data_IF_785515817505
#
_entry.id   IF_785515817505
#
_cell.length_a   1.000
_cell.length_b   1.000
_cell.length_c   1.000
_cell.angle_alpha   90.00
_cell.angle_beta   90.00
_cell.angle_gamma   90.00
#
_symmetry.space_group_name_H-M   'P 1'
#
loop_
_entity.id
_entity.type
_entity.pdbx_description
1 polymer ?
#
# COMPACT_ATOMS: atom_id res chain seq x y z
N UNK A 1 -10.44 0.25 14.25
CA UNK A 1 -10.22 0.39 13.12
C UNK A 1 -9.47 0.35 12.34
N UNK A 2 -8.26 0.75 12.96
CA UNK A 2 -7.36 0.49 11.51
C UNK A 2 -6.70 -0.83 11.33
N UNK A 3 -7.18 -1.73 12.45
CA UNK A 3 -6.29 -2.98 12.22
C UNK A 3 -7.02 -3.40 11.72
N UNK A 4 -8.16 -3.64 11.09
CA UNK A 4 -9.08 -4.22 10.29
C UNK A 4 -8.57 -3.82 8.87
N UNK A 5 -8.18 -2.49 8.47
CA UNK A 5 -7.41 -2.33 7.40
C UNK A 5 -6.69 -2.99 6.99
N UNK A 6 -5.43 -2.75 8.36
CA UNK A 6 -4.18 -3.87 8.21
C UNK A 6 -4.58 -5.46 7.89
N UNK A 7 -5.82 -5.88 8.61
CA UNK A 7 -6.02 -7.37 8.00
C UNK A 7 -6.69 -7.70 6.54
N UNK A 8 -7.42 -6.35 6.16
CA UNK A 8 -7.81 -6.47 4.82
C UNK A 8 -7.03 -6.31 3.75
N UNK A 9 -6.21 -5.54 3.80
CA UNK A 9 -4.68 -4.98 3.21
C UNK A 9 -3.92 -6.49 3.04
N UNK A 10 -3.46 -6.92 4.20
CA UNK A 10 -2.76 -8.24 4.23
C UNK A 10 -3.53 -9.34 3.35
N UNK A 11 -5.27 -9.31 3.26
CA UNK A 11 -5.47 -10.22 2.21
C UNK A 11 -5.09 -9.71 0.77
N UNK A 12 -5.20 -8.75 0.65
CA UNK A 12 -4.86 -8.07 -0.74
C UNK A 12 -3.02 -8.71 -0.96
N UNK A 13 -2.27 -8.16 -0.33
CA UNK A 13 -1.37 -8.95 0.10
C UNK A 13 -1.39 -10.63 -0.59
N UNK A 14 -2.01 -11.53 -0.25
CA UNK A 14 -1.33 -12.69 0.30
C UNK A 14 -2.23 -13.20 -1.69
N UNK A 15 -3.70 -12.30 -1.83
CA UNK A 15 -3.58 -12.32 -3.65
C UNK A 15 -3.13 -11.73 -4.17
N UNK A 16 -2.09 -11.02 -4.08
CA UNK A 16 -0.76 -10.85 -4.97
C UNK A 16 0.10 -11.67 -4.84
N UNK A 17 0.34 -12.49 -3.72
CA UNK A 17 1.47 -13.51 -4.00
C UNK A 17 0.98 -14.87 -4.98
N UNK A 18 -0.32 -15.19 -4.35
CA UNK A 18 -0.28 -15.79 -5.41
C UNK A 18 -0.56 -15.85 -6.92
N UNK A 19 -0.91 -14.60 -7.37
CA UNK A 19 -0.73 -13.88 -8.88
C UNK A 19 0.68 -13.90 -9.45
N UNK A 20 1.45 -13.35 -8.42
CA UNK A 20 3.01 -13.35 -8.34
C UNK A 20 3.57 -14.93 -8.73
N UNK A 21 3.16 -15.97 -8.28
CA UNK A 21 3.14 -17.50 -8.31
C UNK A 21 3.19 -17.66 -9.45
N UNK A 22 2.24 -17.59 -9.87
CA UNK A 22 1.26 -17.95 -11.50
C UNK A 22 2.11 -16.88 -12.96
N UNK A 23 3.35 -16.54 -12.32
CA UNK A 23 4.13 -15.57 -13.03
C UNK A 23 3.41 -14.55 -14.14
N UNK A 24 2.24 -13.71 -13.12
CA UNK A 24 1.42 -12.72 -13.96
C UNK A 24 2.25 -11.58 -14.16
N UNK A 25 1.77 -11.10 -15.51
CA UNK A 25 2.97 -9.94 -15.39
C UNK A 25 3.19 -8.43 -14.43
N UNK A 26 4.67 -7.92 -14.15
CA UNK A 26 4.55 -7.11 -13.28
C UNK A 26 3.80 -5.79 -13.69
N UNK A 27 3.91 -5.35 -14.50
CA UNK A 27 2.44 -4.41 -14.83
C UNK A 27 0.76 -4.72 -13.91
N UNK A 28 0.59 -6.00 -14.12
CA UNK A 28 -0.69 -6.63 -13.67
C UNK A 28 -0.69 -6.70 -11.77
N UNK A 29 0.68 -6.84 -11.22
CA UNK A 29 1.12 -6.94 -9.93
C UNK A 29 0.81 -5.40 -9.39
N UNK A 30 1.31 -4.66 -9.90
CA UNK A 30 1.30 -2.78 -9.87
C UNK A 30 -0.73 -2.23 -9.29
N UNK A 31 -0.88 -2.86 -10.92
CA UNK A 31 -2.34 -2.64 -10.72
C UNK A 31 -3.24 -3.44 -9.06
N UNK A 32 -2.62 -4.84 -9.08
CA UNK A 32 -3.27 -5.25 -8.25
C UNK A 32 -3.15 -4.26 -6.63
N UNK A 33 -1.81 -4.61 -6.64
CA UNK A 33 -1.71 -3.72 -5.53
C UNK A 33 -2.19 -2.31 -5.32
N UNK A 34 -2.36 -1.41 -6.27
CA UNK A 34 -3.27 -0.14 -6.01
C UNK A 34 -4.39 -0.30 -6.00
N UNK A 35 -5.18 -1.43 -6.58
CA UNK A 35 -6.59 -1.73 -6.22
C UNK A 35 -7.06 -2.42 -5.42
N UNK A 36 -6.06 -3.26 -4.84
CA UNK A 36 -6.52 -3.90 -3.36
C UNK A 36 -6.00 -3.58 -2.29
N UNK A 37 -4.52 -3.34 -2.42
CA UNK A 37 -4.07 -2.95 -0.89
C UNK A 37 -4.17 -1.18 -0.92
N UNK A 38 -3.62 -0.41 -1.58
CA UNK A 38 -3.60 0.82 -1.71
C UNK A 38 -4.91 1.84 -1.40
N UNK A 39 -5.76 1.62 -2.37
CA UNK A 39 -7.39 1.51 -2.29
C UNK A 39 -7.96 1.79 -0.82
N UNK A 40 -7.95 0.66 -0.33
CA UNK A 40 -8.37 -0.07 1.18
C UNK A 40 -7.74 0.45 2.63
N UNK A 41 -6.45 1.19 1.70
CA UNK A 41 -5.40 1.89 3.16
C UNK A 41 -5.83 3.44 2.96
N UNK A 42 -5.93 3.74 1.68
CA UNK A 42 -6.77 5.14 1.09
C UNK A 42 -7.95 5.66 1.85
N UNK A 43 -8.68 5.25 1.10
CA UNK A 43 -10.42 4.76 1.94
C UNK A 43 -10.64 4.58 3.52
N UNK A 44 -9.89 4.46 4.17
CA UNK A 44 -10.19 4.00 5.39
C UNK A 44 -9.04 5.48 6.52
N UNK A 45 -8.09 5.66 5.15
CA UNK A 45 -7.28 6.54 5.74
C UNK A 45 -7.86 8.23 5.91
N UNK A 46 -8.67 8.34 4.69
CA UNK A 46 -9.57 9.49 4.77
C UNK A 46 -10.28 9.95 6.06
N UNK A 47 -10.73 8.87 6.88
CA UNK A 47 -11.89 8.82 7.77
C UNK A 47 -10.89 9.06 9.47
N UNK A 48 -9.33 7.96 9.16
CA UNK A 48 -9.08 7.65 10.59
C UNK A 48 -8.35 8.32 11.08
N UNK A 49 -7.93 8.77 11.86
CA UNK A 49 -6.79 9.27 12.78
C UNK A 49 -5.55 8.32 12.93
N UNK A 50 -4.29 8.01 12.86
CA UNK A 50 -3.92 6.96 13.00
C UNK A 50 -2.40 7.37 13.45
N UNK A 51 -1.81 6.53 14.13
CA UNK A 51 -0.20 6.97 15.12
C UNK A 51 0.86 6.26 13.92
N UNK A 52 2.26 6.93 14.71
CA UNK A 52 2.94 6.18 13.67
C UNK A 52 3.61 5.27 13.59
N UNK A 53 3.14 4.19 15.05
CA UNK A 53 3.26 3.16 14.84
C UNK A 53 2.08 2.17 14.22
N UNK A 54 1.55 2.63 13.77
CA UNK A 54 0.32 2.32 12.82
C UNK A 54 0.75 2.53 11.10
N UNK A 55 1.44 4.26 10.98
CA UNK A 55 2.16 3.95 9.60
C UNK A 55 3.45 3.21 9.35
N UNK A 56 3.71 3.07 10.64
CA UNK A 56 5.26 2.02 10.10
C UNK A 56 4.74 0.69 9.33
N UNK A 57 3.41 -0.07 10.35
CA UNK A 57 3.16 -1.12 9.95
C UNK A 57 2.35 -1.03 8.50
N UNK A 58 1.69 -0.21 8.15
CA UNK A 58 1.46 -0.12 6.63
C UNK A 58 2.39 0.20 5.86
N UNK A 59 3.75 0.67 6.23
CA UNK A 59 5.00 0.91 5.14
C UNK A 59 5.60 -0.72 5.31
N UNK A 60 5.41 -1.49 6.49
CA UNK A 60 5.93 -2.72 6.18
C UNK A 60 4.88 -3.78 4.88
N UNK A 61 3.82 -3.26 4.93
CA UNK A 61 2.57 -3.88 4.17
C UNK A 61 3.63 -2.90 2.91
N UNK A 62 3.48 -1.61 2.37
CA UNK A 62 3.71 -1.61 0.98
C UNK A 62 5.33 -2.00 1.03
N UNK A 63 6.39 -2.27 1.68
CA UNK A 63 7.55 -3.37 1.20
C UNK A 63 7.21 -4.73 0.97
N UNK A 64 6.63 -5.44 1.92
CA UNK A 64 6.08 -6.55 1.24
C UNK A 64 5.35 -6.37 0.06
N UNK A 65 4.87 -5.79 -0.58
CA UNK A 65 3.88 -5.38 -1.61
C UNK A 65 5.18 -5.41 -3.01
N UNK A 66 5.74 -3.85 -2.45
CA UNK A 66 6.64 -3.76 -3.55
C UNK A 66 8.08 -5.09 -4.03
N UNK A 67 8.03 -5.92 -2.74
CA UNK A 67 9.05 -7.38 -3.31
C UNK A 67 8.44 -8.35 -4.09
N UNK A 68 7.07 -8.22 -3.83
CA UNK A 68 6.24 -9.23 -4.37
C UNK A 68 6.33 -8.47 -6.02
N UNK A 69 6.38 -7.43 -6.53
CA UNK A 69 5.96 -7.01 -7.53
C UNK A 69 7.16 -6.52 -8.45
N UNK A 70 8.31 -6.79 -7.81
CA UNK A 70 9.83 -6.52 -8.37
C UNK A 70 10.16 -8.21 -7.84
N UNK A 71 9.70 -9.11 -7.53
CA UNK A 71 10.63 -10.19 -7.53
C UNK A 71 11.74 -10.18 -6.70
N UNK A 72 12.66 -9.11 -6.04
CA UNK A 72 13.45 -9.01 -5.05
C UNK A 72 13.40 -9.57 -3.85
N UNK A 73 14.94 -9.84 -3.69
CA UNK A 73 14.89 -10.41 -1.94
C UNK A 73 14.67 -8.91 -0.53
N UNK A 74 14.76 -9.15 0.16
CA UNK A 74 14.70 -8.21 1.51
C UNK A 74 15.50 -7.18 1.40
N UNK A 75 16.90 -7.64 0.57
CA UNK A 75 18.19 -6.75 0.85
C UNK A 75 18.19 -5.80 0.14
N UNK A 76 16.92 -5.30 -1.09
CA UNK A 76 16.89 -4.19 -1.48
C UNK A 76 16.30 -3.03 -0.62
N UNK A 77 16.79 -1.72 -0.65
CA UNK A 77 16.80 -0.66 -0.11
C UNK A 77 15.21 -0.39 -0.65
N UNK A 78 14.61 0.14 0.52
CA UNK A 78 12.83 0.93 0.49
C UNK A 78 12.94 1.76 -0.53
N UNK A 79 13.94 2.55 -0.44
CA UNK A 79 13.59 3.84 -1.03
C UNK A 79 14.26 3.64 -2.87
N UNK A 80 14.48 2.45 -3.09
CA UNK A 80 15.36 2.00 -4.62
C UNK A 80 13.76 1.47 -5.22
N UNK A 81 13.14 0.87 -4.41
CA UNK A 81 11.96 -0.20 -4.85
C UNK A 81 10.80 1.07 -4.69
N UNK A 82 10.81 2.07 -4.13
CA UNK A 82 9.86 3.65 -4.78
C UNK A 82 9.96 4.18 -5.17
N UNK A 83 11.59 4.45 -5.88
CA UNK A 83 11.79 4.84 -6.80
C UNK A 83 11.34 4.25 -8.19
N UNK A 84 11.86 3.13 -7.92
CA UNK A 84 11.25 1.91 -9.37
C UNK A 84 10.09 1.72 -9.59
N UNK A 85 9.10 1.96 -8.57
CA UNK A 85 7.95 1.80 -9.02
C UNK A 85 6.69 3.10 -8.83
N UNK A 86 7.35 4.30 -8.56
CA UNK A 86 6.97 5.61 -8.16
C UNK A 86 5.75 5.03 -7.40
N UNK A 87 6.08 4.93 -5.84
CA UNK A 87 5.46 4.75 -5.23
C UNK A 87 5.75 5.89 -3.87
N UNK A 88 5.02 6.48 -3.36
CA UNK A 88 5.45 7.92 -2.63
C UNK A 88 5.26 6.90 -1.24
N UNK A 89 5.90 7.20 -0.23
CA UNK A 89 6.01 6.96 1.59
C UNK A 89 4.68 6.98 2.12
N UNK A 90 4.01 5.63 3.12
CA UNK A 90 3.02 5.99 3.14
C UNK A 90 1.88 7.04 4.05
N UNK A 91 3.41 7.68 4.49
CA UNK A 91 2.67 9.06 5.32
C UNK A 91 2.53 10.03 3.96
N UNK A 92 3.08 9.89 3.32
CA UNK A 92 2.73 11.47 2.27
C UNK A 92 1.63 10.69 1.23
N UNK A 93 1.05 9.19 1.17
CA UNK A 93 -0.24 9.00 1.17
C UNK A 93 -1.15 9.77 2.04
N UNK A 94 -1.10 9.48 3.35
CA UNK A 94 -2.22 9.52 4.45
C UNK A 94 -2.69 11.15 4.06
N UNK A 95 -1.78 11.48 4.08
CA UNK A 95 -1.37 13.48 4.02
C UNK A 95 -2.45 13.49 2.46
N UNK A 96 -1.98 12.92 1.39
CA UNK A 96 -3.23 13.53 0.28
C UNK A 96 -4.62 12.75 0.86
N UNK A 97 -4.76 11.49 1.29
CA UNK A 97 -6.13 10.58 1.70
C UNK A 97 -6.97 12.09 2.80
N UNK A 98 -6.50 12.25 3.49
CA UNK A 98 -6.82 13.47 4.10
C UNK A 98 -7.08 15.04 3.86
N UNK A 99 -6.52 15.40 2.48
CA UNK A 99 -6.62 16.55 1.74
C UNK A 99 -7.66 16.16 0.73
N UNK A 100 -8.31 15.03 0.40
CA UNK A 100 -8.66 14.98 -0.05
C UNK A 100 -10.34 14.56 0.19
N UNK A 101 -10.37 13.72 1.34
CA UNK A 101 -11.28 14.11 2.41
C UNK A 101 -11.73 14.93 2.63
N UNK A 102 -10.77 15.88 3.03
CA UNK A 102 -11.32 17.15 3.68
C UNK A 102 -11.63 18.08 2.45
N UNK A 103 -11.76 18.07 1.42
CA UNK A 103 -12.31 19.20 -0.27
C UNK A 103 -13.60 18.32 -0.45
N UNK A 104 -13.92 16.90 -0.29
CA UNK A 104 -15.39 15.94 -0.20
C UNK A 104 -16.18 16.41 0.80
N UNK A 105 -15.69 17.31 1.69
CA UNK A 105 -16.46 17.66 2.81
C UNK A 105 -16.89 19.54 2.92
N UNK A 106 -16.09 19.43 2.56
CA UNK A 106 -16.32 21.14 2.37
C UNK A 106 -16.98 21.83 0.73
N UNK A 107 -17.07 21.36 -0.26
CA UNK A 107 -17.89 21.00 -1.72
C UNK A 107 -19.30 20.51 -0.99
#
# INVERSE_FOLDING_TARGET
HVEYVIVKARKGLAAMRVMAAVNIEQRLLVILYQTLVLSTIEYAMAILTVSKTQIERLERIQREAMCIIIGWTRDTPCVVMRFLLDFPTMEYTLRIARACAYLKISA
#
